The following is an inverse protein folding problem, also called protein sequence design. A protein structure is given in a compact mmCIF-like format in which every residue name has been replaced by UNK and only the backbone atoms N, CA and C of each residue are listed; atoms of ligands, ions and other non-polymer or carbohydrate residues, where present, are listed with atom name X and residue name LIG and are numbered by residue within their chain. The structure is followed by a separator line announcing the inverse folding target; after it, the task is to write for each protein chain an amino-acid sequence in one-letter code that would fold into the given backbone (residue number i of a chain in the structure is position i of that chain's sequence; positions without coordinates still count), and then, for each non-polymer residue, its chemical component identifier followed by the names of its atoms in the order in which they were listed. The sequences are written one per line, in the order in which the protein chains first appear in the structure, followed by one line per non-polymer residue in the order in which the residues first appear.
data_IF_603435779118
#
_entry.id   IF_603435779118
#
_cell.length_a   1.000
_cell.length_b   1.000
_cell.length_c   1.000
_cell.angle_alpha   90.00
_cell.angle_beta   90.00
_cell.angle_gamma   90.00
#
_symmetry.space_group_name_H-M   'P 1'
#
loop_
_entity.id
_entity.type
_entity.pdbx_description
1 polymer ?
#
# COMPACT_ATOMS: atom_id res chain seq x y z
N UNK A 1 34.99 28.00 -13.54
CA UNK A 1 33.54 28.35 -13.14
C UNK A 1 32.83 27.31 -13.59
N UNK A 2 31.85 26.59 -12.71
CA UNK A 2 31.00 25.71 -12.92
C UNK A 2 30.08 25.86 -13.94
N UNK A 3 29.42 25.56 -14.40
CA UNK A 3 28.02 25.94 -15.66
C UNK A 3 27.32 25.64 -14.49
N UNK A 4 26.19 26.57 -14.03
CA UNK A 4 24.91 26.21 -13.48
C UNK A 4 24.10 25.72 -14.68
N UNK A 5 23.27 24.80 -14.36
CA UNK A 5 22.77 23.70 -15.38
C UNK A 5 21.39 24.14 -15.29
N UNK A 6 21.15 25.78 -15.69
CA UNK A 6 19.65 26.27 -15.35
C UNK A 6 18.39 24.96 -15.84
N UNK A 7 17.06 24.75 -15.22
CA UNK A 7 16.75 23.92 -15.47
C UNK A 7 15.79 24.32 -16.42
N UNK A 8 15.50 23.09 -17.52
CA UNK A 8 14.80 23.46 -18.98
C UNK A 8 13.67 23.36 -19.06
N UNK A 9 12.64 24.01 -19.54
CA UNK A 9 11.55 24.15 -19.48
C UNK A 9 10.70 22.82 -19.56
N UNK A 10 11.56 21.71 -20.26
CA UNK A 10 10.92 20.50 -20.15
C UNK A 10 11.07 19.84 -18.73
N UNK A 11 12.60 19.73 -18.08
CA UNK A 11 12.58 19.32 -16.83
C UNK A 11 11.96 19.85 -15.63
N UNK A 12 11.15 21.52 -15.86
CA UNK A 12 10.31 21.29 -14.90
C UNK A 12 8.38 20.95 -14.78
N UNK A 13 8.31 20.60 -16.73
CA UNK A 13 7.06 20.01 -17.08
C UNK A 13 7.20 18.55 -16.02
N UNK A 14 8.62 17.89 -16.14
CA UNK A 14 8.20 16.53 -16.16
C UNK A 14 8.53 16.27 -14.06
N UNK A 15 9.21 17.51 -13.76
CA UNK A 15 8.81 17.37 -12.24
C UNK A 15 7.51 17.73 -11.90
N UNK A 16 6.74 18.71 -12.54
CA UNK A 16 5.18 18.52 -11.98
C UNK A 16 4.55 17.46 -12.05
N UNK A 17 4.65 16.42 -13.07
CA UNK A 17 4.40 15.60 -13.34
C UNK A 17 4.41 14.39 -12.43
N UNK A 18 6.09 14.20 -11.64
CA UNK A 18 6.34 13.57 -11.00
C UNK A 18 5.83 13.51 -9.61
N UNK A 19 5.56 15.11 -9.71
CA UNK A 19 5.05 15.77 -7.85
C UNK A 19 3.39 14.97 -7.95
N UNK A 20 2.81 15.51 -9.00
CA UNK A 20 1.63 14.93 -8.90
C UNK A 20 1.33 13.09 -8.87
N UNK A 21 2.37 12.36 -9.81
CA UNK A 21 2.59 10.65 -9.62
C UNK A 21 2.13 10.49 -8.15
N UNK A 22 3.62 11.14 -7.14
CA UNK A 22 3.74 10.94 -6.04
C UNK A 22 2.44 11.20 -4.81
N UNK A 23 1.99 12.50 -4.99
CA UNK A 23 0.32 12.53 -4.35
C UNK A 23 -0.34 11.58 -4.43
N UNK A 24 -0.84 11.32 -5.45
CA UNK A 24 -1.69 10.42 -6.13
C UNK A 24 -1.35 8.53 -5.67
N UNK A 25 0.11 8.18 -5.87
CA UNK A 25 0.51 6.96 -4.65
C UNK A 25 0.57 7.32 -3.05
N UNK A 26 0.70 8.40 -2.85
CA UNK A 26 0.53 8.25 -1.10
C UNK A 26 -0.51 8.23 -0.79
N UNK A 27 -1.67 9.02 -1.63
CA UNK A 27 -3.12 8.44 -1.22
C UNK A 27 -3.70 7.27 -1.30
N UNK A 28 -3.25 6.64 -1.86
CA UNK A 28 -3.01 5.41 -2.60
C UNK A 28 -2.71 4.12 -1.15
N UNK A 29 -1.60 4.55 -1.34
CA UNK A 29 -0.92 3.60 -0.06
C UNK A 29 -1.75 4.00 1.28
N UNK A 30 -2.10 5.17 1.43
CA UNK A 30 -3.10 5.25 3.05
C UNK A 30 -4.49 4.99 2.97
N UNK A 31 -4.65 4.91 1.88
CA UNK A 31 -6.13 4.18 1.10
C UNK A 31 -5.56 2.61 1.46
N UNK A 32 -4.94 2.07 1.18
CA UNK A 32 -4.34 0.66 1.43
C UNK A 32 -4.48 0.51 2.57
N UNK A 33 -3.64 1.01 3.30
CA UNK A 33 -3.08 1.21 4.83
C UNK A 33 -4.33 0.34 5.86
N UNK A 34 -5.62 1.76 5.38
CA UNK A 34 -7.06 1.60 6.30
C UNK A 34 -7.80 0.43 5.74
N UNK A 35 -7.86 -0.01 4.62
CA UNK A 35 -8.71 -0.89 4.18
C UNK A 35 -7.94 -2.78 4.69
N UNK A 36 -6.33 -2.72 4.65
CA UNK A 36 -6.09 -3.62 5.59
C UNK A 36 -6.53 -3.90 6.96
N UNK A 37 -6.02 -3.11 7.51
CA UNK A 37 -6.42 -2.92 8.94
C UNK A 37 -8.11 -3.16 9.34
N UNK A 38 -8.97 -2.43 8.11
CA UNK A 38 -10.00 -3.12 7.89
C UNK A 38 -11.17 -4.42 7.93
N UNK A 39 -9.94 -5.16 7.59
CA UNK A 39 -10.29 -6.81 6.66
C UNK A 39 -9.68 -6.99 8.15
N UNK A 40 -8.40 -6.72 8.66
CA UNK A 40 -7.82 -7.65 9.65
C UNK A 40 -8.94 -7.63 10.75
N UNK A 41 -9.65 -6.70 11.28
CA UNK A 41 -10.38 -6.57 12.24
C UNK A 41 -12.00 -7.17 11.56
N UNK A 42 -12.16 -7.15 10.63
CA UNK A 42 -13.58 -8.05 9.90
C UNK A 42 -13.29 -9.51 10.35
N UNK A 43 -11.74 -10.23 9.91
CA UNK A 43 -11.62 -11.20 10.33
C UNK A 43 -11.51 -11.55 11.96
N UNK A 44 -10.93 -10.60 12.69
CA UNK A 44 -11.11 -11.12 13.69
C UNK A 44 -11.91 -11.35 14.45
N UNK A 45 -13.52 -10.49 14.06
CA UNK A 45 -14.35 -10.48 14.67
C UNK A 45 -15.17 -11.71 14.13
N UNK A 46 -14.98 -12.04 13.03
CA UNK A 46 -15.38 -13.44 12.03
C UNK A 46 -15.23 -14.79 12.80
N UNK A 47 -13.54 -14.41 12.91
CA UNK A 47 -13.04 -15.70 14.00
C UNK A 47 -13.60 -15.78 15.51
N UNK A 48 -13.88 -14.98 16.09
CA UNK A 48 -14.68 -14.31 17.28
C UNK A 48 -16.03 -15.49 17.31
N UNK A 49 -17.04 -15.10 16.01
CA UNK A 49 -18.25 -14.99 16.30
C UNK A 49 -18.74 -16.06 15.90
N UNK A 50 -17.30 -17.28 14.82
CA UNK A 50 -17.67 -18.25 14.38
C UNK A 50 -16.77 -19.34 15.71
N UNK A 51 -15.54 -19.07 16.13
CA UNK A 51 -15.27 -19.70 17.84
C UNK A 51 -16.25 -20.11 19.19
N UNK A 52 -17.13 -18.58 18.94
CA UNK A 52 -18.17 -18.62 20.47
C UNK A 52 -19.68 -19.87 19.60
N UNK A 53 -19.67 -19.50 18.06
CA UNK A 53 -20.58 -20.53 17.58
C UNK A 53 -20.49 -22.13 17.83
N UNK A 54 -19.01 -22.27 17.72
CA UNK A 54 -18.67 -23.36 17.86
C UNK A 54 -18.75 -23.93 19.11
N UNK A 55 -18.11 -23.08 19.90
CA UNK A 55 -18.36 -23.31 21.45
C UNK A 55 -19.43 -23.64 21.92
N UNK A 56 -20.70 -22.87 21.80
CA UNK A 56 -22.19 -23.10 22.01
C UNK A 56 -23.14 -24.38 21.36
N UNK A 57 -22.04 -24.82 20.31
CA UNK A 57 -22.63 -25.82 19.26
C UNK A 57 -22.09 -27.43 19.59
N UNK A 58 -20.85 -27.25 20.21
CA UNK A 58 -19.52 -28.39 20.72
C UNK A 58 -19.40 -29.23 19.21
N UNK A 59 -19.02 -28.09 18.46
CA UNK A 59 -18.27 -28.75 16.97
C UNK A 59 -17.33 -28.13 17.12
N UNK A 60 -16.48 -29.40 16.85
CA UNK A 60 -14.99 -29.44 16.67
C UNK A 60 -14.64 -29.11 15.12
N UNK A 61 -13.88 -28.25 14.50
CA UNK A 61 -13.80 -27.52 13.42
C UNK A 61 -12.21 -28.07 12.35
N UNK A 62 -12.62 -27.69 11.06
CA UNK A 62 -11.93 -28.24 9.79
C UNK A 62 -11.31 -26.50 9.99
N UNK A 63 -9.63 -26.77 9.97
CA UNK A 63 -8.84 -25.45 9.77
C UNK A 63 -9.06 -24.84 8.55
N UNK A 64 -9.99 -25.35 7.37
CA UNK A 64 -9.69 -25.00 5.90
C UNK A 64 -10.65 -23.58 5.81
N UNK A 65 -11.12 -22.99 6.91
CA UNK A 65 -11.35 -21.33 6.37
C UNK A 65 -10.81 -20.13 6.60
N UNK A 66 -9.98 -20.23 7.41
CA UNK A 66 -8.31 -19.25 7.77
C UNK A 66 -7.83 -18.94 6.46
N UNK A 67 -7.35 -20.25 5.62
CA UNK A 67 -6.66 -19.91 5.21
C UNK A 67 -6.93 -19.20 4.08
N UNK A 68 -8.23 -19.06 2.99
CA UNK A 68 -8.44 -18.12 2.28
C UNK A 68 -8.88 -16.81 2.45
N UNK A 69 -8.76 -16.45 3.73
CA UNK A 69 -8.86 -15.44 4.11
C UNK A 69 -7.53 -14.66 4.23
N UNK A 70 -6.63 -15.32 4.87
CA UNK A 70 -5.12 -15.02 4.93
C UNK A 70 -4.03 -14.48 3.78
N UNK A 71 -4.96 -15.66 2.59
CA UNK A 71 -4.44 -15.12 1.61
C UNK A 71 -4.65 -13.85 0.53
N UNK A 72 -5.93 -13.41 0.83
CA UNK A 72 -6.24 -11.92 0.62
C UNK A 72 -5.72 -10.58 1.32
N UNK A 73 -5.56 -11.05 2.21
CA UNK A 73 -4.92 -9.84 3.14
C UNK A 73 -3.28 -9.72 2.63
N UNK A 74 -2.67 -11.45 2.41
CA UNK A 74 -1.27 -10.80 1.82
C UNK A 74 -1.38 -10.46 0.45
N UNK A 75 -2.43 -10.68 -0.33
CA UNK A 75 -1.84 -9.95 -1.46
C UNK A 75 -1.91 -8.87 -0.94
N UNK A 76 -3.05 -8.17 -0.84
CA UNK A 76 -2.92 -6.48 -0.89
C UNK A 76 -1.59 -5.95 0.32
N UNK A 77 -0.94 -6.91 0.82
CA UNK A 77 0.36 -6.12 1.78
C UNK A 77 1.84 -6.11 0.67
N UNK A 78 1.70 -7.42 -0.09
CA UNK A 78 2.21 -7.56 -1.37
C UNK A 78 1.71 -6.35 -2.36
N UNK A 79 0.79 -5.56 -2.89
CA UNK A 79 0.33 -4.44 -3.32
C UNK A 79 1.23 -3.05 -2.76
N UNK A 80 0.88 -3.09 -1.37
CA UNK A 80 1.54 -2.11 0.01
C UNK A 80 2.81 -2.05 -0.66
N UNK A 81 3.55 -3.02 -0.81
CA UNK A 81 5.21 -3.37 -0.87
C UNK A 81 5.56 -2.83 -2.00
N UNK A 82 5.07 -2.89 -2.85
CA UNK A 82 5.28 -2.45 -4.51
C UNK A 82 4.62 -1.09 -4.90
N UNK A 83 3.83 -0.40 -3.98
CA UNK A 83 3.52 0.88 -4.22
C UNK A 83 4.70 1.96 -3.10
N UNK A 84 5.18 1.11 -2.22
CA UNK A 84 6.24 1.71 -1.35
C UNK A 84 7.58 2.10 -2.07
N UNK A 85 7.82 0.57 -3.17
CA UNK A 85 8.98 0.63 -4.23
C UNK A 85 8.99 1.79 -5.11
N UNK A 86 7.29 1.98 -5.66
CA UNK A 86 7.11 3.01 -6.95
C UNK A 86 7.55 4.66 -6.28
N UNK A 87 6.78 5.14 -4.77
CA UNK A 87 6.98 5.95 -4.01
C UNK A 87 8.52 6.52 -3.89
N UNK A 88 9.60 5.33 -3.50
CA UNK A 88 10.37 5.67 -3.71
C UNK A 88 11.55 5.63 -4.89
N UNK A 89 11.26 5.23 -6.04
CA UNK A 89 11.67 5.53 -7.49
C UNK A 89 10.72 6.94 -7.98
N UNK A 90 10.18 7.23 -7.84
CA UNK A 90 9.74 8.64 -8.18
C UNK A 90 10.18 9.77 -7.41
N UNK A 91 10.44 9.34 -5.83
CA UNK A 91 11.10 10.58 -4.81
C UNK A 91 12.40 11.04 -5.59
N UNK A 92 13.39 9.87 -5.77
CA UNK A 92 14.46 9.17 -6.45
C UNK A 92 14.33 10.39 -7.72
N UNK A 93 13.74 10.32 -8.67
CA UNK A 93 13.19 10.98 -9.83
C UNK A 93 13.10 12.59 -9.52
N UNK A 94 12.23 13.20 -8.48
CA UNK A 94 12.04 14.27 -8.49
C UNK A 94 13.68 14.66 -7.62
N UNK A 95 14.36 14.24 -6.95
CA UNK A 95 15.51 14.52 -6.56
C UNK A 95 16.96 14.87 -7.65
N UNK A 96 16.88 13.77 -8.35
CA UNK A 96 17.34 14.27 -10.01
C UNK A 96 16.88 15.53 -10.52
N UNK A 97 15.80 15.90 -10.67
CA UNK A 97 15.44 16.61 -11.78
C UNK A 97 15.63 18.04 -11.12
N UNK A 98 14.82 17.70 -9.37
CA UNK A 98 15.31 19.06 -8.83
C UNK A 98 17.12 19.24 -8.77
N UNK A 99 18.01 19.02 -9.29
CA UNK A 99 19.38 19.30 -9.35
C UNK A 99 19.61 20.38 -10.51
N UNK A 100 20.66 21.46 -10.17
CA UNK A 100 20.63 22.73 -10.86
C UNK A 100 21.58 22.73 -11.75
#
# INVERSE_FOLDING_TARGET
MPRRTQPTLSNVVELEVKKRELDELQVHQIELVKFIKALRQWHQQVEQLTTSGRYAFGIQSDEQRGLTHDEGIAHYEEELVNIGSRISTVESSIELLSQP
#
